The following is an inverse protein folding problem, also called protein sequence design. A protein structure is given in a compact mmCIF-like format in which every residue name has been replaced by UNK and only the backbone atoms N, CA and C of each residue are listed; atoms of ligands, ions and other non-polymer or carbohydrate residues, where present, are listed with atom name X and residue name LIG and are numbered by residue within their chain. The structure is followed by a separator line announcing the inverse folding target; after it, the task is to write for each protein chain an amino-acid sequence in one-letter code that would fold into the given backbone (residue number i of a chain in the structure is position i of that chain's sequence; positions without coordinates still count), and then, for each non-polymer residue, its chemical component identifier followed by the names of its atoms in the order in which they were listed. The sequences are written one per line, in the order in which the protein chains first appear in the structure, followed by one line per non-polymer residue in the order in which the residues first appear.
data_IF_300378672559
#
_entry.id   IF_300378672559
#
_cell.length_a   1.000
_cell.length_b   1.000
_cell.length_c   1.000
_cell.angle_alpha   90.00
_cell.angle_beta   90.00
_cell.angle_gamma   90.00
#
_symmetry.space_group_name_H-M   'P 1'
#
loop_
_entity.id
_entity.type
_entity.pdbx_description
1 polymer ?
#
# COMPACT_ATOMS: atom_id res chain seq x y z
N UNK A 1 38.51 1.80 10.89
CA UNK A 1 38.54 1.82 9.45
C UNK A 1 38.75 3.45 9.11
N UNK A 2 40.31 3.58 8.20
CA UNK A 2 40.21 5.19 7.50
C UNK A 2 39.83 4.80 6.47
N UNK A 3 38.81 5.64 5.44
CA UNK A 3 38.30 5.67 4.29
C UNK A 3 39.46 6.10 3.71
N UNK A 4 39.82 5.52 2.11
CA UNK A 4 41.01 5.79 1.23
C UNK A 4 40.57 6.96 0.79
N UNK A 5 41.88 8.18 0.38
CA UNK A 5 41.42 8.89 -0.78
C UNK A 5 40.05 9.15 -1.62
N UNK A 6 40.35 7.70 -2.65
CA UNK A 6 38.82 7.52 -3.42
C UNK A 6 37.61 7.73 -2.89
N UNK A 7 37.80 6.89 -1.99
CA UNK A 7 36.59 6.60 -1.03
C UNK A 7 35.78 8.39 -0.63
N UNK A 8 36.60 9.03 -0.13
CA UNK A 8 36.51 10.20 0.38
C UNK A 8 35.98 10.92 -0.84
N UNK A 9 36.44 11.42 -1.70
CA UNK A 9 36.23 11.46 -3.31
C UNK A 9 34.62 11.21 -3.66
N UNK A 10 33.95 9.84 -3.58
CA UNK A 10 33.01 9.22 -4.04
C UNK A 10 32.04 9.81 -2.83
N UNK A 11 32.11 10.11 -1.58
CA UNK A 11 31.63 10.40 -0.53
C UNK A 11 31.31 11.68 -0.72
N UNK A 12 32.04 12.61 -0.88
CA UNK A 12 31.51 13.71 -1.31
C UNK A 12 30.60 14.21 -2.71
N UNK A 13 30.41 13.21 -3.58
CA UNK A 13 29.61 13.18 -4.80
C UNK A 13 28.08 12.27 -4.13
N UNK A 14 28.09 11.53 -2.95
CA UNK A 14 26.90 11.56 -2.51
C UNK A 14 26.40 12.21 -1.20
N UNK A 15 27.41 12.71 -0.97
CA UNK A 15 26.86 14.01 0.01
C UNK A 15 26.18 14.75 -0.72
N UNK A 16 26.30 15.22 -1.90
CA UNK A 16 25.72 16.89 -2.90
C UNK A 16 25.04 15.72 -3.51
N UNK A 17 24.33 14.59 -3.89
CA UNK A 17 23.42 14.05 -4.11
C UNK A 17 22.05 13.85 -3.19
N UNK A 18 22.45 13.91 -1.93
CA UNK A 18 21.65 13.31 -0.68
C UNK A 18 21.27 14.89 -0.33
N UNK A 19 22.15 15.88 -0.91
CA UNK A 19 21.60 17.54 -0.43
C UNK A 19 20.68 17.96 -1.64
N UNK A 20 20.04 17.05 -2.74
CA UNK A 20 18.84 17.52 -3.21
C UNK A 20 18.21 16.78 -3.28
N UNK A 21 16.63 17.24 -2.83
CA UNK A 21 15.50 16.49 -2.57
C UNK A 21 14.83 15.60 -2.97
N UNK A 22 15.44 14.82 -4.25
CA UNK A 22 15.23 13.66 -5.02
C UNK A 22 16.44 12.93 -4.68
N UNK A 23 17.35 13.23 -4.54
CA UNK A 23 18.70 12.11 -4.08
C UNK A 23 18.50 11.60 -2.50
N UNK A 24 17.95 13.09 -1.78
CA UNK A 24 17.32 12.47 -0.28
C UNK A 24 16.53 11.34 -0.31
N UNK A 25 15.47 11.95 -1.41
CA UNK A 25 14.39 10.81 -1.37
C UNK A 25 14.36 9.30 -1.64
N UNK A 26 15.35 9.08 -2.84
CA UNK A 26 15.78 7.81 -3.55
C UNK A 26 16.54 7.50 -2.23
N UNK A 27 17.56 7.88 -1.41
CA UNK A 27 18.26 6.92 -0.43
C UNK A 27 17.61 6.35 0.66
N UNK A 28 16.49 8.09 1.02
CA UNK A 28 15.29 7.17 2.65
C UNK A 28 14.75 5.78 1.66
N UNK A 29 13.84 6.07 0.57
CA UNK A 29 13.58 5.07 0.06
C UNK A 29 14.06 3.68 0.03
N UNK A 30 14.85 3.79 -0.14
CA UNK A 30 15.94 2.66 -0.15
C UNK A 30 16.40 1.80 1.00
N UNK A 31 17.06 2.32 1.87
CA UNK A 31 17.28 2.31 3.00
C UNK A 31 16.15 2.13 3.93
N UNK A 32 14.95 2.86 3.96
CA UNK A 32 14.17 2.13 4.92
C UNK A 32 12.94 1.36 4.07
N UNK A 33 13.54 0.64 2.70
CA UNK A 33 12.54 -0.42 2.46
C UNK A 33 11.52 0.41 1.58
N UNK A 34 10.98 1.26 1.28
CA UNK A 34 9.63 1.67 0.86
C UNK A 34 9.66 1.71 -0.48
N UNK A 35 10.38 1.18 -1.49
CA UNK A 35 10.58 1.06 -2.57
C UNK A 35 10.75 -0.08 -3.27
N UNK A 36 10.35 -1.10 -1.97
CA UNK A 36 10.09 -2.58 -2.29
C UNK A 36 8.95 -2.45 -2.55
N UNK A 37 8.61 -3.29 -3.85
CA UNK A 37 7.37 -3.76 -4.84
C UNK A 37 7.72 -5.15 -5.42
N UNK A 38 6.65 -5.79 -4.60
CA UNK A 38 6.34 -6.94 -4.97
C UNK A 38 5.41 -7.61 -6.36
N UNK A 39 5.94 -8.05 -7.53
CA UNK A 39 5.28 -8.14 -8.29
C UNK A 39 3.96 -9.15 -8.33
N UNK A 40 2.88 -8.20 -8.27
CA UNK A 40 1.40 -8.76 -8.02
C UNK A 40 0.56 -9.30 -9.05
N UNK A 41 1.07 -8.28 -10.13
CA UNK A 41 0.71 -8.20 -11.39
C UNK A 41 -0.98 -6.76 -10.73
N UNK A 42 -1.22 -6.58 -12.14
CA UNK A 42 -2.35 -5.26 -11.92
C UNK A 42 -1.36 -4.31 -12.66
N UNK A 43 -2.53 -3.07 -13.01
CA UNK A 43 -1.69 -1.94 -13.44
C UNK A 43 -1.30 -0.68 -12.80
N UNK A 44 -1.86 -0.68 -11.18
CA UNK A 44 -2.21 0.36 -10.74
C UNK A 44 -0.43 0.27 -9.91
N UNK A 45 0.08 1.73 -9.61
CA UNK A 45 1.42 1.70 -8.88
C UNK A 45 0.95 1.71 -7.91
N UNK A 46 0.22 1.41 -7.11
CA UNK A 46 0.17 1.07 -5.54
C UNK A 46 0.47 -0.37 -5.22
N UNK A 47 -0.19 -1.47 -6.48
CA UNK A 47 -0.01 -2.61 -6.74
C UNK A 47 1.56 -3.06 -5.96
N UNK A 48 1.68 -4.22 -4.71
CA UNK A 48 2.69 -5.06 -4.80
C UNK A 48 3.65 -4.27 -3.76
N UNK A 49 3.25 -2.52 -3.44
CA UNK A 49 4.26 -1.62 -2.60
C UNK A 49 3.74 -1.31 -1.10
N UNK A 50 3.93 -1.23 -0.27
CA UNK A 50 3.47 -0.68 0.83
C UNK A 50 2.95 0.25 0.92
N UNK A 51 1.67 -0.16 1.59
CA UNK A 51 0.17 0.83 1.70
C UNK A 51 0.56 1.84 1.99
N UNK A 52 0.11 3.38 1.37
CA UNK A 52 -0.01 4.72 2.29
C UNK A 52 -1.06 4.46 4.07
N UNK A 53 -0.47 4.78 4.95
CA UNK A 53 -1.39 5.12 5.97
C UNK A 53 -2.66 6.02 5.96
N UNK A 54 -3.38 5.77 4.97
CA UNK A 54 -4.42 6.27 5.22
C UNK A 54 -5.36 6.85 6.09
N UNK A 55 -5.85 8.20 6.27
CA UNK A 55 -5.93 9.01 7.52
C UNK A 55 -7.44 8.84 7.26
N UNK A 56 -8.21 8.46 8.02
CA UNK A 56 -9.48 7.72 7.78
C UNK A 56 -10.44 9.03 8.41
N UNK A 57 -11.95 9.45 8.06
CA UNK A 57 -12.95 10.16 8.51
C UNK A 57 -12.91 9.94 10.10
N UNK A 58 -13.07 8.92 10.26
CA UNK A 58 -13.20 8.53 11.70
C UNK A 58 -12.16 8.97 12.84
N UNK A 59 -11.28 9.50 12.08
CA UNK A 59 -9.66 9.25 12.94
C UNK A 59 -8.85 8.84 13.35
N UNK A 60 -9.61 7.07 12.66
CA UNK A 60 -8.67 6.25 12.89
C UNK A 60 -7.85 6.42 11.22
N UNK A 61 -6.56 5.16 11.62
CA UNK A 61 -5.82 4.96 10.05
C UNK A 61 -5.85 3.70 9.71
N UNK A 62 -5.32 3.08 8.31
CA UNK A 62 -4.81 2.12 7.99
C UNK A 62 -4.37 1.28 9.29
N UNK A 63 -3.10 1.90 9.64
CA UNK A 63 -2.21 0.90 10.15
C UNK A 63 -2.99 0.75 11.53
N UNK A 64 -4.14 1.14 11.98
CA UNK A 64 -4.98 0.83 12.94
C UNK A 64 -5.74 -0.30 12.74
N UNK A 65 -6.40 -0.57 11.64
CA UNK A 65 -7.17 -1.85 11.30
C UNK A 65 -6.19 -3.10 10.80
N UNK A 66 -5.02 -2.65 10.89
CA UNK A 66 -3.87 -3.90 10.59
C UNK A 66 -3.62 -4.62 11.38
N UNK A 67 -3.15 -4.13 12.80
CA UNK A 67 -3.48 -4.64 14.14
C UNK A 67 -3.39 -6.10 14.25
N UNK A 68 -4.88 -6.05 13.80
CA UNK A 68 -5.52 -7.66 14.19
C UNK A 68 -4.82 -8.70 13.23
N UNK A 69 -3.63 -8.63 12.16
CA UNK A 69 -3.09 -9.57 11.19
C UNK A 69 -4.25 -10.24 10.14
N UNK A 70 -5.48 -9.28 10.25
CA UNK A 70 -6.24 -9.28 9.15
C UNK A 70 -6.17 -8.65 7.74
N UNK A 71 -6.29 -9.11 6.60
CA UNK A 71 -6.28 -8.33 5.49
C UNK A 71 -7.14 -6.93 5.43
N UNK A 72 -7.21 -5.43 5.09
CA UNK A 72 -8.42 -4.51 5.21
C UNK A 72 -8.50 -4.53 3.40
N UNK A 73 -9.86 -4.07 3.39
CA UNK A 73 -10.44 -4.03 2.35
C UNK A 73 -11.18 -2.66 2.66
N UNK A 74 -10.58 -1.24 1.89
CA UNK A 74 -11.21 -0.06 2.46
C UNK A 74 -12.19 0.57 1.36
N UNK A 75 -12.98 0.63 1.28
CA UNK A 75 -14.00 1.58 0.44
C UNK A 75 -14.03 2.72 0.39
N UNK A 76 -13.54 3.98 0.23
CA UNK A 76 -12.97 5.41 0.11
C UNK A 76 -15.04 5.44 -0.67
N UNK A 77 -15.59 5.05 -1.10
CA UNK A 77 -16.69 5.89 -1.95
C UNK A 77 -17.79 5.09 -1.43
N UNK A 78 -18.05 5.14 -0.23
CA UNK A 78 -19.44 4.92 0.69
C UNK A 78 -20.39 3.51 0.43
N UNK A 79 -19.92 2.35 0.44
CA UNK A 79 -20.84 1.28 -0.04
C UNK A 79 -20.94 0.82 -1.57
N UNK A 80 -19.68 1.20 -2.11
CA UNK A 80 -19.66 0.94 -3.84
C UNK A 80 -19.67 -0.70 -4.25
N UNK A 81 -18.71 -1.26 -2.36
CA UNK A 81 -18.42 -2.34 -2.52
C UNK A 81 -19.37 -3.22 -2.07
N UNK A 82 -20.16 -4.29 -3.15
CA UNK A 82 -21.26 -5.35 -2.38
C UNK A 82 -20.91 -6.27 -1.21
N UNK A 83 -20.74 -6.19 0.19
CA UNK A 83 -20.44 -6.91 1.17
C UNK A 83 -21.15 -8.08 0.99
N UNK A 84 -22.26 -8.75 0.30
CA UNK A 84 -22.92 -9.94 0.43
C UNK A 84 -22.35 -11.32 0.00
N UNK A 85 -21.06 -10.38 -1.44
CA UNK A 85 -20.30 -11.52 -2.08
C UNK A 85 -18.58 -11.54 -1.30
N UNK A 86 -18.30 -10.70 -0.21
CA UNK A 86 -16.97 -10.80 0.40
C UNK A 86 -17.43 -11.30 1.76
N UNK A 87 -18.58 -11.76 2.17
CA UNK A 87 -18.88 -12.34 3.58
C UNK A 87 -17.65 -13.46 3.63
N UNK A 88 -17.81 -13.93 2.72
CA UNK A 88 -16.96 -15.85 2.45
C UNK A 88 -15.56 -15.50 2.90
N UNK A 89 -14.87 -13.92 2.91
CA UNK A 89 -13.44 -13.59 3.32
C UNK A 89 -13.90 -12.99 4.60
N UNK A 90 -15.01 -12.51 5.52
CA UNK A 90 -15.43 -11.71 6.63
C UNK A 90 -14.09 -12.34 7.79
N UNK A 91 -13.92 -13.91 7.54
CA UNK A 91 -12.90 -14.41 8.58
C UNK A 91 -11.44 -13.40 8.57
N UNK A 92 -11.37 -13.51 7.53
CA UNK A 92 -9.21 -13.28 6.76
C UNK A 92 -9.82 -11.51 6.75
N UNK A 93 -10.58 -10.89 6.39
CA UNK A 93 -10.62 -9.63 6.19
C UNK A 93 -11.38 -8.83 6.63
N UNK A 94 -10.88 -7.88 7.37
CA UNK A 94 -12.09 -6.37 7.71
C UNK A 94 -12.16 -5.35 6.42
N UNK A 95 -13.82 -5.62 6.51
CA UNK A 95 -14.09 -4.71 5.41
C UNK A 95 -14.53 -3.24 6.03
N UNK A 96 -14.12 -2.14 5.73
CA UNK A 96 -14.40 -0.82 6.09
C UNK A 96 -14.10 0.33 4.95
N UNK A 97 -16.02 0.80 4.81
CA UNK A 97 -16.23 2.09 4.45
C UNK A 97 -15.84 3.51 4.99
N UNK A 98 -15.17 4.02 4.28
CA UNK A 98 -14.87 5.30 5.20
C UNK A 98 -13.53 6.01 4.35
N UNK A 99 -14.37 7.26 4.19
CA UNK A 99 -13.26 8.57 3.12
C UNK A 99 -12.10 8.63 4.14
N UNK A 100 -11.27 8.76 3.14
CA UNK A 100 -10.18 9.32 3.50
C UNK A 100 -9.20 10.82 3.47
N UNK A 101 -8.99 11.25 3.58
CA UNK A 101 -8.47 12.44 3.91
C UNK A 101 -7.73 12.99 2.36
N UNK A 102 -6.93 11.62 2.09
CA UNK A 102 -6.15 12.09 0.90
C UNK A 102 -6.09 10.48 0.41
N UNK A 103 -7.32 9.93 -0.63
CA UNK A 103 -7.40 8.40 -1.12
C UNK A 103 -6.56 8.28 -2.24
N UNK A 104 -5.64 9.42 -3.04
CA UNK A 104 -4.77 9.30 -3.69
C UNK A 104 -5.24 8.85 -5.07
N UNK A 105 -6.44 9.60 -5.39
CA UNK A 105 -8.09 9.04 -6.67
C UNK A 105 -8.25 7.73 -6.66
N UNK A 106 -8.14 6.84 -5.25
CA UNK A 106 -8.49 5.39 -5.31
C UNK A 106 -9.95 5.58 -4.70
N UNK A 107 -10.53 5.14 -5.40
CA UNK A 107 -12.19 4.44 -5.14
C UNK A 107 -12.12 2.88 -3.92
N UNK A 108 -11.39 2.76 -4.24
CA UNK A 108 -11.18 1.20 -3.32
C UNK A 108 -9.70 0.51 -3.19
N UNK A 109 -9.24 -0.33 -1.84
CA UNK A 109 -7.88 -0.80 -2.07
C UNK A 109 -7.83 -2.18 -1.06
N UNK A 110 -6.99 -2.91 -1.48
CA UNK A 110 -7.16 -4.20 -0.86
C UNK A 110 -5.73 -4.35 -0.45
N UNK A 111 -6.01 -4.36 0.90
CA UNK A 111 -4.55 -4.27 1.53
C UNK A 111 -4.35 -5.81 2.55
N UNK A 112 -3.05 -6.60 2.27
CA UNK A 112 -2.43 -7.82 3.16
C UNK A 112 -2.13 -7.45 4.64
N UNK A 113 -2.62 -8.78 5.24
CA UNK A 113 -2.29 -8.63 6.92
C UNK A 113 -0.40 -7.99 6.92
N UNK A 114 0.08 -7.80 6.03
CA UNK A 114 1.49 -7.59 6.17
C UNK A 114 1.42 -5.90 5.65
N UNK A 115 0.57 -5.29 5.34
CA UNK A 115 0.84 -4.19 4.75
C UNK A 115 0.81 -3.55 3.58
N UNK A 116 1.02 -4.87 2.27
CA UNK A 116 1.35 -5.01 1.13
C UNK A 116 -0.08 -4.71 0.23
N UNK A 117 -0.24 -3.48 -0.93
CA UNK A 117 -1.23 -3.63 -1.44
C UNK A 117 -1.39 -4.65 -2.13
N UNK A 118 -2.74 -5.82 -2.87
CA UNK A 118 -2.68 -6.79 -3.28
C UNK A 118 -3.89 -6.14 -4.31
N UNK A 119 -4.66 -5.40 -4.22
CA UNK A 119 -5.14 -4.51 -5.41
C UNK A 119 -5.34 -3.22 -4.92
N UNK A 120 -5.81 -2.01 -6.03
CA UNK A 120 -6.25 -1.26 -5.85
C UNK A 120 -6.73 -0.54 -7.46
N UNK A 121 -8.11 0.14 -7.07
CA UNK A 121 -9.04 0.33 -7.92
C UNK A 121 -9.38 2.23 -7.74
N UNK A 122 -9.46 3.02 -8.84
CA UNK A 122 -9.67 4.10 -9.38
C UNK A 122 -10.84 4.52 -9.56
N UNK A 123 -11.83 3.26 -9.95
CA UNK A 123 -13.23 3.17 -10.13
C UNK A 123 -14.19 2.27 -9.34
N UNK A 124 -14.76 2.18 -8.83
CA UNK A 124 -15.90 1.21 -8.24
C UNK A 124 -15.83 -0.27 -9.31
N UNK A 125 -16.29 0.23 -10.49
CA UNK A 125 -16.54 -0.46 -11.19
C UNK A 125 -15.84 -1.85 -11.95
N UNK A 126 -14.58 -1.99 -10.89
CA UNK A 126 -13.85 -3.74 -11.34
C UNK A 126 -14.18 -4.41 -9.70
N UNK A 127 -15.41 -5.21 -9.74
CA UNK A 127 -15.86 -6.06 -8.94
C UNK A 127 -15.14 -7.33 -8.94
N UNK A 128 -15.24 -7.20 -10.52
CA UNK A 128 -14.53 -8.97 -10.85
C UNK A 128 -12.77 -8.70 -10.54
N UNK A 129 -12.16 -7.87 -10.59
CA UNK A 129 -10.72 -7.97 -10.55
C UNK A 129 -10.71 -7.82 -8.84
N UNK A 130 -11.68 -6.89 -8.10
CA UNK A 130 -11.04 -7.04 -6.63
C UNK A 130 -11.82 -8.82 -6.06
N UNK A 131 -12.51 -9.14 -6.68
CA UNK A 131 -12.79 -10.69 -6.05
C UNK A 131 -11.63 -11.53 -6.50
N UNK A 132 -11.43 -11.66 -7.63
CA UNK A 132 -10.34 -12.43 -8.20
C UNK A 132 -8.90 -12.09 -6.93
N UNK A 133 -8.29 -10.79 -6.96
CA UNK A 133 -7.33 -10.61 -6.33
C UNK A 133 -7.81 -10.71 -4.71
N UNK A 134 -9.06 -10.74 -3.57
CA UNK A 134 -9.54 -11.16 -2.69
C UNK A 134 -9.35 -12.70 -2.60
N UNK A 135 -9.83 -13.57 -3.73
CA UNK A 135 -9.68 -15.33 -3.82
C UNK A 135 -7.83 -15.63 -4.20
N UNK A 136 -7.45 -15.31 -4.61
CA UNK A 136 -5.69 -15.81 -5.00
C UNK A 136 -5.10 -15.00 -3.31
N UNK A 137 -5.57 -13.82 -2.87
CA UNK A 137 -4.57 -13.80 -1.74
C UNK A 137 -4.89 -14.51 0.00
N UNK A 138 -6.54 -14.30 -0.12
CA UNK A 138 -6.78 -15.20 1.18
C UNK A 138 -7.41 -16.45 1.01
N UNK A 139 -7.73 -17.13 -0.49
CA UNK A 139 -7.85 -18.45 -0.81
C UNK A 139 -9.27 -18.32 -1.11
N UNK A 140 -9.67 -19.21 -2.03
CA UNK A 140 -11.01 -19.31 -2.15
C UNK A 140 -12.16 -20.15 -1.54
N UNK A 141 -13.23 -19.72 -1.66
CA UNK A 141 -14.27 -20.73 -0.84
C UNK A 141 -14.34 -22.27 -1.82
#
# INVERSE_FOLDING_TARGET
MRPSPSARALEAIFRDLIHMRDGANYFAERVWGIDLRYNLGGDHPLIGSSAPDFALADGTTLSDHLRNGKGVLLDFAKGSLFPDRLRFFAPRITYITSKAEDPLGLAAVLVRPDGVVAWAGNAVTDFQAITQATSQWFGGA
#
